data_IF_816108267929
#
_entry.id   IF_816108267929
#
_cell.length_a   1.000
_cell.length_b   1.000
_cell.length_c   1.000
_cell.angle_alpha   90.00
_cell.angle_beta   90.00
_cell.angle_gamma   90.00
#
_symmetry.space_group_name_H-M   'P 1'
#
loop_
_entity.id
_entity.type
_entity.pdbx_description
1 polymer ?
#
# COMPACT_ATOMS: atom_id res chain seq x y z
N UNK A 1 7.31 -16.61 -2.46
CA UNK A 1 6.12 -17.62 -2.19
C UNK A 1 6.38 -18.26 -0.87
N UNK A 2 5.14 -18.35 0.09
CA UNK A 2 5.02 -19.18 1.26
C UNK A 2 5.46 -20.79 1.44
N UNK A 3 6.25 -20.88 2.12
CA UNK A 3 6.58 -21.82 2.63
C UNK A 3 6.01 -22.42 3.96
N UNK A 4 5.37 -23.08 3.79
CA UNK A 4 4.61 -24.37 5.26
C UNK A 4 3.54 -23.52 5.78
N UNK A 5 1.97 -23.64 4.93
CA UNK A 5 0.85 -23.57 5.97
C UNK A 5 0.73 -24.96 6.18
N UNK A 6 1.19 -25.30 7.53
CA UNK A 6 0.94 -26.19 8.34
C UNK A 6 0.65 -26.10 9.28
N UNK A 7 -0.64 -27.41 9.74
CA UNK A 7 -1.75 -26.75 10.84
C UNK A 7 -0.85 -26.94 12.26
N UNK A 8 -0.79 -25.82 12.92
CA UNK A 8 -0.33 -25.74 14.45
C UNK A 8 1.15 -25.38 14.25
N UNK A 9 1.89 -24.62 13.04
CA UNK A 9 3.10 -23.63 13.09
C UNK A 9 2.83 -22.25 13.12
N UNK A 10 3.68 -21.58 13.17
CA UNK A 10 3.27 -20.18 12.92
C UNK A 10 3.81 -19.98 11.51
N UNK A 11 2.45 -19.85 10.45
CA UNK A 11 2.86 -19.46 9.45
C UNK A 11 3.74 -18.18 8.80
N UNK A 12 4.50 -18.12 8.37
CA UNK A 12 5.71 -16.84 7.84
C UNK A 12 5.61 -16.61 6.16
N UNK A 13 5.40 -15.56 6.07
CA UNK A 13 5.57 -14.57 4.49
C UNK A 13 7.65 -14.33 4.88
N UNK A 14 8.09 -14.33 3.61
CA UNK A 14 9.59 -14.43 3.75
C UNK A 14 9.45 -12.70 2.84
N UNK A 15 9.77 -11.57 3.55
CA UNK A 15 10.12 -10.63 3.43
C UNK A 15 11.92 -10.67 2.22
N UNK A 16 12.14 -9.96 1.29
CA UNK A 16 13.19 -10.17 0.60
C UNK A 16 13.72 -9.10 -0.13
N UNK A 17 14.14 -8.07 0.39
CA UNK A 17 15.27 -6.85 0.21
C UNK A 17 15.40 -7.36 -1.19
N UNK A 18 15.25 -6.53 -2.41
CA UNK A 18 15.32 -6.65 -3.72
C UNK A 18 16.77 -6.37 -3.98
N UNK A 19 17.36 -5.52 -3.09
CA UNK A 19 18.83 -4.59 -3.09
C UNK A 19 19.82 -5.25 -2.87
N UNK A 20 19.83 -5.92 -1.72
CA UNK A 20 21.00 -6.97 -1.25
C UNK A 20 20.35 -8.36 -0.76
N UNK A 21 19.42 -8.99 -0.83
CA UNK A 21 19.13 -10.05 -1.12
C UNK A 21 18.62 -10.73 0.00
N UNK A 22 18.84 -9.64 1.20
CA UNK A 22 18.50 -10.09 2.87
C UNK A 22 16.95 -10.18 2.65
N UNK A 23 16.72 -11.63 3.47
CA UNK A 23 15.65 -12.07 3.32
C UNK A 23 14.81 -12.26 5.62
N UNK A 24 14.11 -11.56 5.34
CA UNK A 24 13.51 -11.67 7.28
C UNK A 24 12.05 -12.30 6.99
N UNK A 25 11.94 -13.02 8.02
CA UNK A 25 10.80 -13.73 8.23
C UNK A 25 9.61 -12.66 8.80
N UNK A 26 8.44 -12.88 8.09
CA UNK A 26 7.03 -11.75 8.30
C UNK A 26 6.43 -13.09 9.03
N UNK A 27 6.42 -13.14 10.34
CA UNK A 27 5.25 -13.85 10.77
C UNK A 27 3.51 -13.28 10.83
N UNK A 28 2.70 -13.90 10.67
CA UNK A 28 1.38 -13.25 11.01
C UNK A 28 0.70 -14.28 11.79
N UNK A 29 0.03 -14.06 12.34
CA UNK A 29 -1.36 -15.28 13.31
C UNK A 29 -2.42 -14.50 13.02
N UNK A 30 -2.65 -14.14 11.67
CA UNK A 30 -4.04 -14.09 11.05
C UNK A 30 -4.61 -15.81 10.62
N UNK A 31 -5.58 -15.93 11.75
CA UNK A 31 -6.47 -17.19 11.09
C UNK A 31 -8.16 -16.93 10.39
N UNK A 32 -7.62 -17.58 9.34
CA UNK A 32 -8.79 -17.10 8.59
C UNK A 32 -9.88 -18.39 7.81
N UNK A 33 -10.86 -18.22 8.10
CA UNK A 33 -12.36 -19.45 7.87
C UNK A 33 -12.10 -19.97 6.17
N UNK A 34 -12.56 -21.21 5.91
CA UNK A 34 -12.41 -21.52 4.55
C UNK A 34 -13.89 -20.77 4.11
N UNK A 35 -13.53 -20.76 2.94
CA UNK A 35 -14.59 -19.62 2.24
C UNK A 35 -14.39 -18.19 2.30
N UNK A 36 -13.25 -17.54 3.55
CA UNK A 36 -13.80 -16.28 3.88
C UNK A 36 -13.21 -14.86 2.77
N UNK A 37 -13.72 -14.37 2.76
CA UNK A 37 -13.00 -13.14 2.00
C UNK A 37 -12.46 -11.78 2.57
N UNK A 38 -10.85 -12.29 2.16
CA UNK A 38 -9.97 -11.28 2.21
C UNK A 38 -9.34 -10.05 1.59
N UNK A 39 -9.54 -8.80 2.14
CA UNK A 39 -9.22 -7.66 1.25
C UNK A 39 -8.47 -7.17 1.46
N UNK A 40 -7.71 -6.21 0.68
CA UNK A 40 -6.66 -5.28 1.33
C UNK A 40 -7.39 -4.49 1.18
N UNK A 41 -7.27 -3.44 2.25
CA UNK A 41 -8.66 -2.13 2.16
C UNK A 41 -7.34 -0.62 2.59
N UNK A 42 -6.94 -0.13 1.38
CA UNK A 42 -6.06 0.87 1.57
C UNK A 42 -6.70 2.05 1.73
N UNK A 43 -6.08 3.32 2.61
CA UNK A 43 -6.29 4.15 2.43
C UNK A 43 -5.88 5.54 1.89
N UNK A 44 -6.80 5.97 0.87
CA UNK A 44 -6.57 6.67 -0.45
C UNK A 44 -7.08 7.99 0.14
N UNK A 45 -6.66 8.91 -0.33
CA UNK A 45 -6.86 10.71 -0.73
C UNK A 45 -7.72 10.50 -2.21
N UNK A 46 -9.13 10.92 -2.22
CA UNK A 46 -10.06 11.20 -3.49
C UNK A 46 -9.04 11.76 -4.76
N UNK A 47 -8.66 10.92 -5.51
CA UNK A 47 -8.13 11.87 -6.69
C UNK A 47 -8.19 13.50 -6.86
N UNK A 48 -9.24 13.48 -6.60
CA UNK A 48 -9.67 15.23 -6.90
C UNK A 48 -8.96 15.69 -5.88
N UNK A 49 -9.13 15.32 -4.69
CA UNK A 49 -8.46 15.94 -3.57
C UNK A 49 -6.98 15.95 -3.52
N UNK A 50 -6.20 15.15 -4.34
CA UNK A 50 -4.79 14.86 -4.44
C UNK A 50 -4.21 15.94 -5.23
N UNK A 51 -5.17 15.84 -6.41
CA UNK A 51 -4.72 17.13 -7.65
C UNK A 51 -4.94 18.38 -6.51
N UNK A 52 -5.60 19.10 -5.59
CA UNK A 52 -6.14 20.19 -5.11
C UNK A 52 -4.44 19.95 -3.79
N UNK A 53 -4.24 18.80 -3.42
CA UNK A 53 -2.49 19.05 -2.74
C UNK A 53 -1.46 19.50 -3.50
N UNK A 54 -1.75 19.02 -5.06
CA UNK A 54 -0.34 19.33 -5.87
C UNK A 54 -0.55 20.46 -6.05
N UNK A 55 -2.30 20.88 -6.79
CA UNK A 55 -2.09 22.83 -6.73
C UNK A 55 -0.99 23.35 -5.25
N UNK A 56 -1.27 23.22 -4.18
CA UNK A 56 -0.81 23.58 -3.05
C UNK A 56 0.62 23.38 -3.11
N UNK A 57 1.32 22.66 -3.31
CA UNK A 57 2.91 22.10 -3.49
C UNK A 57 3.19 22.94 -4.99
N UNK A 58 2.27 23.06 -5.88
CA UNK A 58 3.05 23.75 -6.93
C UNK A 58 2.99 25.65 -6.66
N UNK A 59 1.98 25.98 -5.85
CA UNK A 59 2.01 27.03 -4.66
C UNK A 59 2.98 27.30 -4.04
N UNK A 60 3.73 26.38 -3.09
CA UNK A 60 4.71 26.21 -2.13
C UNK A 60 5.82 26.74 -2.71
N UNK A 61 6.62 28.37 -2.95
CA UNK A 61 7.77 28.33 -2.98
C UNK A 61 9.28 26.87 -2.71
N UNK A 62 8.52 26.34 -1.84
CA UNK A 62 9.52 25.48 -1.14
C UNK A 62 10.18 24.15 -2.17
N UNK A 63 9.38 23.78 -2.67
CA UNK A 63 8.97 22.51 -3.15
C UNK A 63 8.32 22.52 -4.89
N UNK A 64 7.89 23.81 -4.92
CA UNK A 64 7.63 23.98 -6.89
C UNK A 64 8.65 23.67 -7.44
N UNK A 65 9.60 23.66 -7.46
CA UNK A 65 10.84 23.57 -8.22
C UNK A 65 11.45 22.17 -8.40
N UNK A 66 10.85 21.15 -7.04
CA UNK A 66 11.49 20.10 -6.90
C UNK A 66 10.49 19.10 -7.75
N UNK A 67 8.81 19.28 -7.96
CA UNK A 67 8.33 19.14 -8.17
C UNK A 67 7.85 19.69 -9.89
N UNK A 68 8.52 20.81 -10.45
CA UNK A 68 8.40 21.59 -11.70
C UNK A 68 8.43 20.65 -13.03
N UNK A 69 8.79 19.72 -13.03
CA UNK A 69 8.71 18.94 -14.22
C UNK A 69 8.09 17.71 -14.80
N UNK A 70 7.06 16.88 -13.64
CA UNK A 70 6.36 16.16 -13.51
C UNK A 70 4.97 16.25 -13.26
N UNK A 71 4.59 15.23 -13.86
CA UNK A 71 3.22 15.09 -14.47
C UNK A 71 2.33 15.57 -13.34
N UNK A 72 1.03 16.27 -13.06
CA UNK A 72 0.53 16.59 -11.82
C UNK A 72 -0.23 14.75 -11.76
N UNK A 73 -0.40 14.06 -12.19
CA UNK A 73 -0.80 12.81 -11.76
C UNK A 73 0.57 11.87 -11.44
N UNK A 74 1.30 12.38 -11.82
CA UNK A 74 2.36 11.34 -10.79
C UNK A 74 2.77 11.96 -9.77
N UNK A 75 2.51 13.32 -9.65
CA UNK A 75 2.63 14.47 -8.17
C UNK A 75 1.59 13.51 -7.44
N UNK A 76 0.33 13.29 -7.91
CA UNK A 76 -1.10 12.89 -7.17
C UNK A 76 -1.03 11.56 -6.57
N UNK A 77 -0.27 10.81 -7.38
CA UNK A 77 0.08 9.52 -7.12
C UNK A 77 1.03 9.30 -5.77
N UNK A 78 1.88 10.16 -5.79
CA UNK A 78 3.10 10.15 -4.98
C UNK A 78 2.18 10.56 -3.71
N UNK A 79 1.50 11.75 -3.64
CA UNK A 79 0.68 11.68 -2.43
C UNK A 79 -0.07 10.38 -2.13
N UNK A 80 -0.57 10.17 -2.77
CA UNK A 80 -1.64 8.83 -1.97
C UNK A 80 -0.79 7.05 -1.83
N UNK A 81 0.53 7.23 -2.16
CA UNK A 81 1.72 6.43 -2.09
C UNK A 81 2.09 6.80 -0.56
N UNK A 82 2.61 8.28 -0.05
CA UNK A 82 2.65 9.02 0.77
C UNK A 82 1.75 8.69 2.35
N UNK A 83 0.15 8.30 1.51
CA UNK A 83 -1.02 8.12 2.69
C UNK A 83 -0.87 6.96 2.89
N UNK A 84 -0.67 5.91 2.05
CA UNK A 84 -0.30 4.53 1.99
C UNK A 84 0.65 4.21 3.02
N UNK A 85 1.99 4.39 2.63
CA UNK A 85 2.72 3.78 2.86
C UNK A 85 4.08 4.79 4.00
N UNK A 86 3.61 5.96 4.16
CA UNK A 86 4.49 6.78 5.13
C UNK A 86 5.80 7.54 4.48
N UNK A 87 5.59 7.06 2.87
CA UNK A 87 7.00 7.60 2.27
C UNK A 87 6.69 8.14 0.65
N UNK A 88 7.34 9.05 0.28
CA UNK A 88 7.30 9.25 -0.94
C UNK A 88 8.18 8.70 -1.84
N UNK A 89 7.57 8.34 -3.04
CA UNK A 89 8.44 7.75 -4.09
C UNK A 89 9.23 8.24 -5.18
N UNK A 90 10.45 7.39 -5.04
CA UNK A 90 12.03 8.28 -5.59
C UNK A 90 12.19 8.78 -7.38
N UNK A 91 10.46 9.71 -7.45
CA UNK A 91 10.61 10.04 -8.59
C UNK A 91 10.93 11.59 -8.58
N UNK A 92 10.90 11.93 -7.37
CA UNK A 92 11.48 13.62 -7.10
C UNK A 92 13.34 13.83 -7.35
N UNK A 93 13.98 12.10 -7.52
CA UNK A 93 15.36 12.20 -7.86
C UNK A 93 15.92 12.95 -6.17
N UNK A 94 16.67 13.92 -6.09
CA UNK A 94 17.26 14.32 -5.09
C UNK A 94 16.50 15.48 -4.12
N UNK A 95 15.34 15.87 -4.87
CA UNK A 95 14.37 16.84 -4.02
C UNK A 95 13.20 15.39 -3.28
N UNK A 96 13.40 14.27 -2.93
CA UNK A 96 12.62 13.50 -2.70
C UNK A 96 12.07 14.08 -1.20
N UNK A 97 13.61 14.04 -0.12
CA UNK A 97 13.55 14.84 1.14
C UNK A 97 12.52 16.06 1.20
N UNK A 98 12.51 16.54 0.51
CA UNK A 98 11.98 17.87 0.38
C UNK A 98 10.56 17.98 0.50
N UNK A 99 10.03 17.08 -0.85
CA UNK A 99 8.17 16.63 -1.09
C UNK A 99 7.55 15.67 0.02
N UNK A 100 9.02 15.13 0.82
CA UNK A 100 8.61 14.20 1.80
C UNK A 100 8.03 15.31 3.09
N UNK A 101 9.17 16.02 3.41
CA UNK A 101 9.05 17.05 4.58
C UNK A 101 7.27 18.24 4.23
N UNK A 102 7.20 18.58 3.25
CA UNK A 102 6.34 19.35 2.54
C UNK A 102 4.57 18.35 3.10
N UNK A 103 4.88 17.23 2.42
CA UNK A 103 3.21 16.48 2.80
C UNK A 103 3.22 15.91 4.29
N UNK A 104 4.66 15.86 5.17
CA UNK A 104 4.70 15.73 6.45
C UNK A 104 4.10 16.96 7.44
N UNK A 105 4.26 18.19 6.81
CA UNK A 105 4.20 19.16 7.53
C UNK A 105 2.30 19.41 6.84
N UNK A 106 2.06 19.25 6.29
CA UNK A 106 0.78 18.82 5.44
C UNK A 106 -0.51 18.01 6.06
N UNK A 107 0.46 17.16 6.29
CA UNK A 107 -0.38 15.82 7.19
C UNK A 107 -0.59 16.51 8.56
N UNK A 108 0.32 17.18 9.57
CA UNK A 108 0.87 17.84 11.02
C UNK A 108 -0.49 18.88 10.84
N UNK A 109 -0.40 19.38 9.61
CA UNK A 109 -2.02 20.55 9.69
C UNK A 109 -3.15 20.38 9.27
N UNK A 110 -2.92 18.70 9.62
CA UNK A 110 -4.27 17.79 9.46
C UNK A 110 -5.38 18.12 7.83
N UNK A 111 -4.53 18.38 6.73
CA UNK A 111 -4.97 18.48 5.62
C UNK A 111 -5.17 17.13 4.47
N UNK A 112 -5.46 16.13 5.11
CA UNK A 112 -5.51 14.69 5.08
C UNK A 112 -7.07 14.13 6.00
N UNK A 113 -7.71 15.34 6.13
CA UNK A 113 -8.93 14.65 6.74
C UNK A 113 -9.69 13.91 5.78
N UNK A 114 -9.73 14.25 4.73
CA UNK A 114 -10.66 13.22 3.48
C UNK A 114 -10.14 12.27 3.18
N UNK A 115 -9.04 11.57 3.90
CA UNK A 115 -8.71 10.03 3.58
C UNK A 115 -9.69 9.23 3.63
N UNK A 116 -9.90 8.09 2.93
CA UNK A 116 -10.82 7.36 3.48
C UNK A 116 -10.61 6.12 2.99
N UNK A 117 -10.97 5.01 3.80
CA UNK A 117 -10.23 3.61 3.33
C UNK A 117 -11.55 3.06 1.96
N UNK A 118 -10.83 2.49 0.94
CA UNK A 118 -11.13 2.09 -0.26
C UNK A 118 -10.59 0.17 -0.06
N UNK A 119 -12.25 -0.14 -0.49
CA UNK A 119 -11.78 -1.40 -1.16
C UNK A 119 -11.53 -1.86 -2.15
N UNK A 120 -10.07 -2.40 -1.84
CA UNK A 120 -8.90 -3.12 -2.49
C UNK A 120 -9.31 -4.15 -3.38
N UNK A 121 -7.91 -5.24 -3.52
CA UNK A 121 -8.14 -6.47 -3.80
C UNK A 121 -8.63 -7.07 -3.10
N UNK A 122 -9.57 -8.25 -3.08
CA UNK A 122 -10.35 -9.35 -2.08
C UNK A 122 -9.82 -10.74 -2.79
N UNK A 123 -9.35 -11.65 -2.04
CA UNK A 123 -9.01 -12.78 -2.66
C UNK A 123 -9.99 -13.60 -1.55
N UNK A 124 -10.66 -15.18 -1.57
CA UNK A 124 -11.05 -16.08 -1.32
C UNK A 124 -10.03 -16.65 -0.39
N UNK A 125 -10.39 -16.74 0.49
CA UNK A 125 -8.89 -17.79 1.45
C UNK A 125 -9.66 -18.71 1.37
N UNK A 126 -9.27 -20.13 1.07
CA UNK A 126 -8.81 -21.90 1.32
C UNK A 126 -7.90 -22.15 1.45
N UNK A 127 -7.90 -23.02 2.79
CA UNK A 127 -6.69 -23.57 2.82
C UNK A 127 -5.99 -24.44 2.19
N UNK A 128 -4.58 -24.02 1.90
CA UNK A 128 -3.79 -24.93 0.29
C UNK A 128 -3.95 -26.33 0.09
N UNK A 129 -4.31 -27.27 1.31
CA UNK A 129 -4.68 -28.74 1.33
C UNK A 129 -5.53 -29.09 1.01
N UNK A 130 -6.82 -27.85 1.48
CA UNK A 130 -8.23 -28.17 1.57
C UNK A 130 -8.42 -28.03 -0.22
N UNK A 131 -7.79 -26.94 -0.90
CA UNK A 131 -8.19 -26.31 -2.23
C UNK A 131 -7.93 -27.52 -3.37
N UNK A 132 -7.18 -28.57 -3.07
CA UNK A 132 -7.05 -29.96 -3.94
C UNK A 132 -8.10 -31.26 -3.78
N UNK A 133 -8.53 -31.65 -2.73
CA UNK A 133 -9.55 -32.33 -1.97
C UNK A 133 -10.44 -32.32 -2.68
N UNK A 134 -11.31 -33.59 -2.67
CA UNK A 134 -12.71 -33.47 -3.16
C UNK A 134 -13.37 -33.72 -2.42
N UNK A 135 -14.83 -33.87 -2.18
CA UNK A 135 -15.42 -32.69 -3.15
C UNK A 135 -14.74 -31.34 -2.53
N UNK A 136 -14.78 -30.63 -3.61
CA UNK A 136 -14.23 -29.21 -3.77
C UNK A 136 -14.64 -28.07 -2.62
N UNK A 137 -14.29 -27.01 -2.37
CA UNK A 137 -14.89 -25.75 -1.75
C UNK A 137 -16.16 -25.37 -2.56
N UNK A 138 -17.19 -24.84 -1.88
CA UNK A 138 -18.15 -24.26 -2.61
C UNK A 138 -18.00 -22.98 -2.75
N UNK A 139 -17.46 -21.97 -2.58
CA UNK A 139 -16.79 -20.80 -3.18
C UNK A 139 -15.88 -20.85 -4.18
N UNK A 140 -15.14 -21.81 -4.80
CA UNK A 140 -14.30 -21.99 -5.63
C UNK A 140 -14.96 -22.05 -6.85
N UNK A 141 -15.39 -21.02 -7.72
CA UNK A 141 -15.80 -21.35 -8.97
C UNK A 141 -14.61 -22.32 -10.03
N UNK A 142 -15.19 -23.20 -10.50
CA UNK A 142 -14.29 -24.17 -11.24
C UNK A 142 -14.64 -23.84 -12.77
#
# INVERSE_FOLDING_TARGET
HSADEGFGKKTYNRLVNTVDGHSKKWYHDAIFNECQSVCHRPTELPMAEAYKVVAELRADPAVRTAIGGIDDILVALSVNTYIQNGFVPKIFGTSNAKVQAALETMKGAGRFASVQTVDGSCSIHVDFKRRYVRPKPACLKW
#
